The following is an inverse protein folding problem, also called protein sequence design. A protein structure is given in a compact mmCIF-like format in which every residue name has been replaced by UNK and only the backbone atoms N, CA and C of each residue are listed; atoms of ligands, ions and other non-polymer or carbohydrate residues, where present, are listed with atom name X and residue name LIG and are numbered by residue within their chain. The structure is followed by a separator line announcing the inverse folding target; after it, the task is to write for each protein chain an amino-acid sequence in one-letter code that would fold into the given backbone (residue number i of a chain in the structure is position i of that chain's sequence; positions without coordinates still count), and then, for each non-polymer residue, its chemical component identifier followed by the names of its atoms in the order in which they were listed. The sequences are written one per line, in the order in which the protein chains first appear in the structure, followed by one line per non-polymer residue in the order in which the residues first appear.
data_IF_052176062048
#
_entry.id   IF_052176062048
#
_cell.length_a   1.000
_cell.length_b   1.000
_cell.length_c   1.000
_cell.angle_alpha   90.00
_cell.angle_beta   90.00
_cell.angle_gamma   90.00
#
_symmetry.space_group_name_H-M   'P 1'
#
loop_
_entity.id
_entity.type
_entity.pdbx_description
1 polymer ?
#
# COMPACT_ATOMS: atom_id res chain seq x y z
N UNK A 1 10.92 12.31 20.37
CA UNK A 1 11.50 11.44 19.48
C UNK A 1 10.38 10.47 19.16
N UNK A 2 10.08 9.76 17.98
CA UNK A 2 9.12 8.86 17.70
C UNK A 2 9.13 7.91 17.77
N UNK A 3 8.64 6.74 18.48
CA UNK A 3 8.99 5.65 18.63
C UNK A 3 8.28 4.81 17.49
N UNK A 4 9.73 3.42 16.93
CA UNK A 4 8.98 2.83 15.68
C UNK A 4 7.79 2.06 16.11
N UNK A 5 7.15 1.73 15.43
CA UNK A 5 5.84 0.89 15.42
C UNK A 5 6.54 -0.48 14.82
N UNK A 6 6.05 -1.86 15.26
CA UNK A 6 6.43 -2.70 14.69
C UNK A 6 5.84 -2.78 13.10
N UNK A 7 6.90 -3.19 12.24
CA UNK A 7 6.36 -3.67 10.53
C UNK A 7 5.40 -4.44 10.49
N UNK A 8 4.51 -4.16 9.56
CA UNK A 8 3.20 -4.94 9.23
C UNK A 8 4.09 -6.47 8.47
N UNK A 9 3.26 -7.92 8.76
CA UNK A 9 3.90 -8.86 7.94
C UNK A 9 3.66 -8.45 6.51
N UNK A 10 4.82 -9.09 5.87
CA UNK A 10 4.27 -9.38 3.95
C UNK A 10 3.16 -9.95 3.53
N UNK A 11 2.59 -9.61 2.55
CA UNK A 11 1.44 -10.59 2.25
C UNK A 11 1.91 -10.92 0.75
N UNK A 12 1.49 -12.04 0.03
CA UNK A 12 2.04 -12.85 -1.03
C UNK A 12 0.85 -13.36 -1.59
N UNK A 13 -0.49 -13.25 -0.85
CA UNK A 13 -2.17 -13.81 -1.71
C UNK A 13 -1.88 -14.95 -0.91
N UNK A 14 -1.60 -15.45 -0.06
CA UNK A 14 -1.38 -16.64 0.83
C UNK A 14 -3.12 -17.02 1.39
N UNK A 15 -4.01 -18.27 1.29
CA UNK A 15 -5.00 -17.75 2.00
C UNK A 15 -5.28 -17.91 3.58
N UNK A 16 -6.20 -16.99 3.67
CA UNK A 16 -6.76 -16.80 5.13
C UNK A 16 -5.53 -15.76 6.31
N UNK A 17 -4.33 -15.27 5.43
CA UNK A 17 -3.64 -14.49 5.77
C UNK A 17 -4.27 -13.04 5.95
N UNK A 18 -4.76 -12.59 4.84
CA UNK A 18 -5.14 -11.52 4.45
C UNK A 18 -6.00 -10.38 5.45
N UNK A 19 -6.61 -11.22 6.20
CA UNK A 19 -7.15 -10.27 7.12
C UNK A 19 -6.49 -9.54 8.44
N UNK A 20 -5.48 -10.79 8.55
CA UNK A 20 -4.39 -10.68 9.81
C UNK A 20 -3.73 -9.50 8.95
N UNK A 21 -3.17 -9.71 7.74
CA UNK A 21 -2.41 -8.41 7.23
C UNK A 21 -2.92 -6.99 7.04
N UNK A 22 -4.10 -6.63 6.85
CA UNK A 22 -4.91 -5.65 6.62
C UNK A 22 -5.00 -4.82 7.56
N UNK A 23 -4.83 -5.41 9.14
CA UNK A 23 -5.46 -5.12 10.30
C UNK A 23 -4.12 -4.74 10.61
N UNK A 24 -2.94 -5.18 10.67
CA UNK A 24 -1.79 -4.64 11.04
C UNK A 24 -1.30 -3.63 10.00
N UNK A 25 -1.56 -3.53 9.07
CA UNK A 25 -1.54 -2.41 7.72
C UNK A 25 -2.03 -1.32 8.26
N UNK A 26 -3.20 -1.37 8.18
CA UNK A 26 -3.91 -0.39 9.00
C UNK A 26 -3.57 0.26 10.44
N UNK A 27 -3.34 -0.48 11.20
CA UNK A 27 -2.34 0.00 12.16
C UNK A 27 -1.25 0.63 12.28
N UNK A 28 -0.57 0.35 11.37
CA UNK A 28 0.89 1.13 11.02
C UNK A 28 0.71 2.28 9.98
N UNK A 29 -0.40 2.28 9.06
CA UNK A 29 -0.61 3.69 8.42
C UNK A 29 -1.34 4.75 9.70
N UNK A 30 -2.54 3.96 10.60
CA UNK A 30 -2.56 5.21 11.80
C UNK A 30 -1.40 5.78 12.57
N UNK A 31 -0.60 4.87 12.74
CA UNK A 31 0.58 5.46 13.97
C UNK A 31 1.20 6.62 12.91
N UNK A 32 1.72 6.22 11.45
CA UNK A 32 2.14 7.02 10.95
C UNK A 32 1.67 8.43 10.00
N UNK A 33 0.31 8.10 9.83
CA UNK A 33 -0.55 9.21 9.58
C UNK A 33 -0.20 10.80 9.40
N UNK A 34 0.88 11.03 10.11
CA UNK A 34 1.09 12.58 10.02
C UNK A 34 2.21 12.31 8.70
N UNK A 35 2.87 11.88 8.56
CA UNK A 35 3.88 11.05 7.49
C UNK A 35 3.57 10.25 6.12
N UNK A 36 2.08 10.32 6.03
CA UNK A 36 0.96 9.62 5.09
C UNK A 36 -0.09 10.66 4.88
N UNK A 37 0.14 11.89 4.33
CA UNK A 37 -0.97 13.32 4.09
C UNK A 37 -1.69 12.59 3.19
N UNK A 38 -1.30 11.95 2.42
CA UNK A 38 -2.61 11.42 0.85
C UNK A 38 -2.96 10.10 0.80
N UNK A 39 -4.08 10.17 0.24
CA UNK A 39 -4.42 8.70 0.16
C UNK A 39 -3.46 7.87 -0.41
N UNK A 40 -3.08 8.37 -1.82
CA UNK A 40 -1.90 7.63 -2.63
C UNK A 40 -0.37 7.10 -1.64
N UNK A 41 -0.17 8.20 -0.31
CA UNK A 41 0.87 7.82 0.35
C UNK A 41 0.91 6.22 1.14
N UNK A 42 -0.64 5.97 1.85
CA UNK A 42 -1.16 5.15 2.06
C UNK A 42 -1.35 3.70 1.71
N UNK A 43 -1.86 3.85 0.27
CA UNK A 43 -1.43 2.81 -0.91
C UNK A 43 0.22 2.16 -1.31
N UNK A 44 0.86 3.74 -1.55
CA UNK A 44 2.26 2.97 -1.57
C UNK A 44 3.11 2.48 -0.01
N UNK A 45 2.44 2.82 1.07
CA UNK A 45 2.71 2.40 1.78
C UNK A 45 2.50 0.85 1.53
N UNK A 46 1.27 0.93 1.95
CA UNK A 46 0.61 -0.75 2.00
C UNK A 46 1.26 -1.77 1.11
N UNK A 47 1.64 -1.10 -0.40
CA UNK A 47 2.29 -1.95 -1.87
C UNK A 47 3.21 -2.13 -1.37
N UNK A 48 4.38 -1.13 -0.12
CA UNK A 48 5.53 -2.17 0.30
C UNK A 48 5.88 -3.51 0.25
N UNK A 49 4.93 -3.65 1.16
CA UNK A 49 4.61 -5.28 2.01
C UNK A 49 4.04 -6.06 1.52
N UNK A 50 3.53 -5.82 -0.55
CA UNK A 50 3.21 -6.74 -0.81
C UNK A 50 4.13 -7.57 -1.58
N UNK A 51 4.73 -8.82 -1.79
CA UNK A 51 5.06 -9.97 -2.16
C UNK A 51 4.24 -10.91 -3.14
N UNK A 52 5.32 -11.59 -3.95
CA UNK A 52 5.13 -13.15 -4.66
C UNK A 52 3.40 -12.70 -5.70
N UNK A 53 2.94 -13.14 -5.93
CA UNK A 53 1.54 -13.28 -6.51
C UNK A 53 1.02 -11.46 -6.71
N UNK A 54 0.40 -11.30 -4.76
CA UNK A 54 0.06 -10.12 -4.54
C UNK A 54 0.67 -8.89 -5.36
N UNK A 55 2.03 -8.77 -5.04
CA UNK A 55 3.26 -8.10 -5.93
C UNK A 55 2.63 -7.78 -7.22
N UNK A 56 2.68 -8.67 -7.85
CA UNK A 56 2.85 -9.27 -9.33
C UNK A 56 1.45 -8.42 -9.75
N UNK A 57 0.30 -8.87 -9.08
CA UNK A 57 -1.41 -8.21 -9.02
C UNK A 57 -1.16 -6.70 -9.38
N UNK A 58 -0.60 -6.04 -8.14
CA UNK A 58 -0.66 -4.87 -7.65
C UNK A 58 0.35 -3.63 -8.77
N UNK A 59 1.48 -4.60 -9.04
CA UNK A 59 3.14 -3.73 -9.66
C UNK A 59 2.00 -3.08 -10.93
N UNK A 60 1.40 -3.46 -12.05
CA UNK A 60 1.47 -2.73 -13.06
C UNK A 60 0.89 -1.14 -12.68
N UNK A 61 -0.15 -1.23 -11.77
CA UNK A 61 -1.09 -0.03 -11.25
C UNK A 61 0.03 0.87 -10.59
N UNK A 62 0.92 0.56 -9.60
CA UNK A 62 1.98 0.79 -9.14
C UNK A 62 2.78 1.87 -10.13
N UNK A 63 3.67 0.86 -10.81
CA UNK A 63 4.34 1.60 -12.00
C UNK A 63 3.45 2.95 -12.42
N UNK A 64 2.52 2.84 -13.55
CA UNK A 64 1.69 3.34 -13.97
C UNK A 64 1.70 4.97 -12.85
N UNK A 65 1.12 4.66 -11.74
CA UNK A 65 0.88 5.59 -11.01
C UNK A 65 2.05 6.42 -10.84
N UNK A 66 2.84 5.79 -10.72
CA UNK A 66 4.85 6.71 -10.29
C UNK A 66 5.08 6.83 -11.49
N UNK A 67 5.18 6.07 -12.62
CA UNK A 67 5.69 7.36 -14.00
C UNK A 67 4.60 8.18 -14.64
N UNK A 68 3.66 8.39 -14.06
CA UNK A 68 2.26 9.31 -15.35
C UNK A 68 1.93 10.27 -14.39
N UNK A 69 1.89 9.83 -12.56
CA UNK A 69 1.27 10.71 -11.80
C UNK A 69 -0.03 10.47 -11.51
N UNK A 70 -0.71 11.59 -10.76
CA UNK A 70 -2.03 11.21 -10.55
C UNK A 70 -3.16 11.50 -11.61
N UNK A 71 -2.83 12.87 -12.77
CA UNK A 71 -3.72 13.67 -13.56
C UNK A 71 -3.37 12.31 -15.12
N UNK A 72 -1.73 11.95 -15.09
CA UNK A 72 -1.16 11.12 -16.36
C UNK A 72 -1.65 9.41 -16.07
N UNK A 73 -1.82 9.10 -15.24
CA UNK A 73 -2.57 7.51 -15.15
C UNK A 73 -3.62 6.58 -15.46
N UNK A 74 -4.35 5.61 -16.24
CA UNK A 74 -4.91 5.16 -16.17
C UNK A 74 -6.17 5.62 -15.07
N UNK A 75 -7.21 5.48 -15.72
CA UNK A 75 -8.35 5.65 -14.42
C UNK A 75 -8.66 4.78 -13.29
N UNK A 76 -8.32 3.54 -13.88
CA UNK A 76 -8.13 2.50 -12.69
C UNK A 76 -7.10 2.27 -11.79
N UNK A 77 -6.06 2.95 -12.02
CA UNK A 77 -5.30 3.30 -11.47
C UNK A 77 -5.28 4.46 -10.44
N UNK A 78 -6.20 5.58 -11.19
CA UNK A 78 -6.17 6.51 -9.99
C UNK A 78 -7.02 6.19 -9.50
N UNK A 79 -8.38 5.46 -9.58
CA UNK A 79 -9.88 5.12 -8.67
C UNK A 79 -8.84 4.33 -6.82
N UNK A 80 -7.67 3.37 -7.61
CA UNK A 80 -6.84 2.83 -6.53
C UNK A 80 -6.21 3.46 -5.31
N UNK A 81 -5.64 4.67 -6.37
CA UNK A 81 -4.76 5.80 -5.41
C UNK A 81 -5.36 6.85 -4.87
N UNK A 82 -7.17 7.23 -5.31
CA UNK A 82 -7.93 8.33 -4.94
C UNK A 82 -8.22 8.30 -3.25
#
# INVERSE_FOLDING_TARGET
RRLKFPEPPRYDSTKGTLRGYLTQMRAYIVYYAGDLPEEADKVMCAAAFLTGDALIWFEPFQRDYLEKGPDGCDPDTRDIFS
#
